data_IF_934935017340
#
_entry.id   IF_934935017340
#
_cell.length_a   1.000
_cell.length_b   1.000
_cell.length_c   1.000
_cell.angle_alpha   90.00
_cell.angle_beta   90.00
_cell.angle_gamma   90.00
#
_symmetry.space_group_name_H-M   'P 1'
#
loop_
_entity.id
_entity.type
_entity.pdbx_description
1 polymer ?
#
# COMPACT_ATOMS: atom_id res chain seq x y z
N UNK A 1 52.83 5.48 -8.13
CA UNK A 1 51.25 4.89 -8.44
C UNK A 1 50.22 5.75 -9.28
N UNK A 2 49.94 5.50 -10.17
CA UNK A 2 49.37 6.23 -10.80
C UNK A 2 47.78 6.95 -10.06
N UNK A 3 48.13 8.70 -9.87
CA UNK A 3 46.98 8.81 -9.28
C UNK A 3 46.03 9.57 -9.86
N UNK A 4 45.21 8.20 -10.67
CA UNK A 4 43.96 8.37 -11.21
C UNK A 4 42.84 8.27 -10.65
N UNK A 5 41.71 9.09 -10.69
CA UNK A 5 41.11 8.92 -10.32
C UNK A 5 40.27 7.47 -9.46
N UNK A 6 39.85 6.92 -10.49
CA UNK A 6 39.68 5.35 -10.61
C UNK A 6 40.28 4.50 -9.47
N UNK A 7 41.91 4.53 -9.93
CA UNK A 7 42.35 3.66 -8.94
C UNK A 7 42.57 4.15 -7.65
N UNK A 8 42.01 5.53 -7.25
CA UNK A 8 42.52 5.97 -5.85
C UNK A 8 40.90 5.35 -5.01
N UNK A 9 39.52 5.06 -6.13
CA UNK A 9 38.22 4.74 -5.55
C UNK A 9 38.04 3.14 -5.20
N UNK A 10 39.34 2.70 -6.24
CA UNK A 10 38.95 1.12 -6.62
C UNK A 10 38.87 0.31 -5.09
N UNK A 11 38.31 -0.99 -5.07
CA UNK A 11 38.11 -1.33 -3.78
C UNK A 11 38.06 -0.74 -2.52
N UNK A 12 37.63 0.59 -1.70
CA UNK A 12 37.17 1.25 -1.21
C UNK A 12 35.73 2.10 -1.22
N UNK A 13 35.71 2.60 -2.85
CA UNK A 13 34.44 3.72 -2.54
C UNK A 13 34.13 3.18 -4.08
N UNK A 14 33.91 1.73 -4.54
CA UNK A 14 33.27 1.75 -5.78
C UNK A 14 32.08 0.61 -5.30
N UNK A 15 31.82 -0.16 -4.06
CA UNK A 15 31.14 -1.04 -3.92
C UNK A 15 29.53 -0.41 -3.73
N UNK A 16 29.11 -1.24 -4.79
CA UNK A 16 27.43 -1.26 -5.00
C UNK A 16 26.60 -1.69 -3.57
N UNK A 17 25.29 -0.80 -3.41
CA UNK A 17 24.82 -1.01 -2.40
C UNK A 17 23.59 -2.36 -2.83
N UNK A 18 23.07 -1.94 -3.98
CA UNK A 18 21.87 -2.80 -4.58
C UNK A 18 20.73 -2.35 -4.21
N UNK A 19 19.43 -2.77 -4.87
CA UNK A 19 18.03 -2.21 -4.10
C UNK A 19 17.87 -3.44 -3.00
N UNK A 20 16.65 -2.70 -2.39
CA UNK A 20 16.02 -3.98 -1.16
C UNK A 20 14.58 -4.10 -2.01
N UNK A 21 14.07 -4.70 -0.68
CA UNK A 21 12.76 -5.23 -1.09
C UNK A 21 11.51 -4.49 -0.81
N UNK A 22 11.39 -2.92 -0.50
CA UNK A 22 10.18 -2.29 -0.25
C UNK A 22 10.62 -1.01 -1.02
N UNK A 23 10.47 -0.55 -2.08
CA UNK A 23 10.57 0.73 -2.41
C UNK A 23 9.60 1.77 -2.41
N UNK A 24 10.32 3.39 -2.36
CA UNK A 24 9.26 4.49 -2.46
C UNK A 24 9.88 5.26 -3.59
N UNK A 25 9.49 5.90 -4.86
CA UNK A 25 9.64 6.61 -5.48
C UNK A 25 9.83 8.62 -4.71
N UNK A 26 10.85 8.90 -4.44
CA UNK A 26 10.55 10.44 -3.96
C UNK A 26 10.76 11.73 -5.28
N UNK A 27 10.31 12.33 -5.34
CA UNK A 27 10.41 13.26 -6.07
C UNK A 27 10.49 14.59 -5.68
N UNK A 28 11.58 15.33 -5.63
CA UNK A 28 12.19 16.22 -5.06
C UNK A 28 12.20 17.58 -6.14
N UNK A 29 11.68 18.47 -5.49
CA UNK A 29 11.11 19.91 -5.92
C UNK A 29 11.17 19.43 -7.46
N UNK A 30 10.29 18.77 -8.38
CA UNK A 30 9.80 19.14 -9.49
C UNK A 30 8.83 20.16 -9.48
N UNK A 31 9.30 21.13 -9.52
CA UNK A 31 8.23 22.39 -9.12
C UNK A 31 8.24 23.12 -10.76
N UNK A 32 7.38 24.06 -11.00
CA UNK A 32 6.87 24.96 -11.94
C UNK A 32 8.61 26.38 -12.06
N UNK A 33 8.72 26.39 -11.32
CA UNK A 33 10.04 27.18 -10.71
C UNK A 33 11.31 26.64 -11.81
N UNK A 34 11.66 25.18 -12.03
CA UNK A 34 12.72 24.74 -12.24
C UNK A 34 12.52 24.48 -13.65
N UNK A 35 10.88 24.19 -14.50
CA UNK A 35 10.54 24.15 -15.97
C UNK A 35 9.69 25.03 -16.39
N UNK A 36 9.59 26.39 -16.02
CA UNK A 36 9.03 27.47 -16.61
C UNK A 36 10.11 28.13 -17.10
N UNK A 37 10.25 28.41 -18.06
CA UNK A 37 11.57 29.23 -19.09
C UNK A 37 11.47 30.89 -18.97
N UNK A 38 10.91 32.05 -17.86
CA UNK A 38 10.81 32.79 -17.53
C UNK A 38 11.48 32.95 -16.38
N UNK A 39 11.03 31.74 -15.39
CA UNK A 39 11.87 31.43 -14.29
C UNK A 39 13.42 32.13 -13.77
N UNK A 40 13.88 32.36 -13.30
CA UNK A 40 14.97 32.82 -12.39
C UNK A 40 15.63 31.17 -12.24
N UNK A 41 14.74 30.06 -12.27
CA UNK A 41 15.21 28.61 -11.82
C UNK A 41 15.24 27.58 -12.88
N UNK A 42 14.72 28.27 -13.96
CA UNK A 42 14.83 27.18 -15.02
C UNK A 42 15.73 26.65 -15.27
N UNK A 43 16.01 25.13 -15.46
CA UNK A 43 16.73 24.39 -16.30
C UNK A 43 16.15 23.22 -17.03
N UNK A 44 16.96 23.71 -18.72
CA UNK A 44 16.30 22.55 -19.62
C UNK A 44 16.51 21.26 -19.15
N UNK A 45 17.33 20.72 -18.75
CA UNK A 45 17.60 19.48 -18.62
C UNK A 45 16.24 18.59 -17.39
N UNK A 46 16.35 19.49 -16.36
CA UNK A 46 15.42 19.41 -15.12
C UNK A 46 14.02 19.04 -15.94
N UNK A 47 13.35 19.59 -17.57
CA UNK A 47 12.42 19.35 -18.34
C UNK A 47 12.53 17.86 -18.55
N UNK A 48 13.53 17.69 -19.35
CA UNK A 48 14.04 16.58 -19.43
C UNK A 48 14.19 15.53 -18.62
N UNK A 49 14.22 15.35 -17.36
CA UNK A 49 14.24 14.43 -16.36
C UNK A 49 12.70 14.48 -15.86
N UNK A 50 12.20 15.42 -15.60
CA UNK A 50 10.67 15.59 -15.48
C UNK A 50 10.15 14.16 -16.28
N UNK A 51 9.87 14.35 -17.91
CA UNK A 51 9.84 13.21 -18.24
C UNK A 51 9.87 11.67 -18.23
N UNK A 52 11.80 11.50 -17.52
CA UNK A 52 11.73 10.46 -17.82
C UNK A 52 11.25 9.75 -16.14
N UNK A 53 11.03 10.96 -14.93
CA UNK A 53 10.45 10.27 -13.96
C UNK A 53 9.36 9.84 -13.90
N UNK A 54 8.08 10.64 -14.87
CA UNK A 54 6.72 10.38 -15.51
C UNK A 54 6.75 8.60 -15.78
N UNK A 55 7.61 8.11 -16.57
CA UNK A 55 7.68 6.49 -16.96
C UNK A 55 8.00 5.91 -15.81
N UNK A 56 9.01 6.25 -14.61
CA UNK A 56 8.88 5.66 -13.52
C UNK A 56 7.88 5.66 -12.19
N UNK A 57 6.85 6.84 -12.35
CA UNK A 57 5.07 7.24 -11.67
C UNK A 57 4.59 5.48 -12.30
N UNK A 58 4.55 5.71 -13.92
CA UNK A 58 3.88 5.13 -14.42
C UNK A 58 3.79 3.63 -13.93
N UNK A 59 4.80 2.94 -14.02
CA UNK A 59 5.07 1.68 -13.07
C UNK A 59 4.73 1.69 -11.71
N UNK A 60 5.17 2.28 -11.30
CA UNK A 60 5.13 2.49 -9.10
C UNK A 60 3.52 2.55 -9.66
N UNK A 61 2.94 3.59 -10.19
CA UNK A 61 1.48 3.28 -9.57
C UNK A 61 0.61 2.15 -9.99
N UNK A 62 1.10 1.25 -10.95
CA UNK A 62 0.82 -0.02 -11.26
C UNK A 62 0.99 -1.22 -10.26
N UNK A 63 1.64 -0.70 -9.73
CA UNK A 63 2.58 -1.72 -8.73
C UNK A 63 2.12 -1.49 -7.65
N UNK A 64 1.58 -0.68 -6.63
CA UNK A 64 1.24 0.31 -5.56
C UNK A 64 2.47 0.36 -4.72
N UNK A 65 3.13 0.86 -5.14
CA UNK A 65 4.66 1.78 -4.84
C UNK A 65 4.35 2.80 -4.47
N UNK A 66 4.49 3.11 -3.42
CA UNK A 66 4.57 4.62 -2.32
C UNK A 66 5.17 5.39 -3.28
N UNK A 67 4.33 7.26 -3.64
CA UNK A 67 5.41 7.67 -4.67
C UNK A 67 5.26 9.03 -3.40
N UNK A 68 6.72 9.73 -3.31
CA UNK A 68 6.57 10.99 -2.24
C UNK A 68 7.41 11.71 -3.16
N UNK A 69 6.23 13.33 -2.86
CA UNK A 69 6.72 14.56 -3.42
C UNK A 69 7.59 15.34 -2.66
N UNK A 70 8.37 16.14 -2.60
CA UNK A 70 8.62 17.15 -2.17
C UNK A 70 8.34 18.58 -2.85
N UNK A 71 7.82 19.77 -2.00
CA UNK A 71 8.18 21.09 -2.41
C UNK A 71 8.76 22.38 -1.53
N UNK A 72 9.29 23.09 -1.90
CA UNK A 72 9.66 24.10 -0.99
C UNK A 72 8.59 24.83 -0.73
N UNK A 73 8.49 25.50 0.61
CA UNK A 73 7.88 26.49 0.91
C UNK A 73 7.96 27.61 2.32
N UNK A 74 7.58 27.93 1.87
CA UNK A 74 8.06 29.32 3.18
C UNK A 74 7.00 30.04 3.38
N UNK A 75 6.61 30.51 4.94
CA UNK A 75 5.29 31.45 5.44
C UNK A 75 5.78 32.99 4.41
N UNK A 76 4.61 33.35 4.32
CA UNK A 76 4.68 34.90 3.78
C UNK A 76 5.80 35.57 4.30
N UNK A 77 5.94 35.51 5.72
CA UNK A 77 6.36 36.51 6.80
C UNK A 77 8.42 36.25 6.70
N UNK A 78 8.88 34.85 6.00
CA UNK A 78 9.85 34.08 5.83
C UNK A 78 10.45 33.74 7.66
N UNK A 79 9.73 33.80 8.11
CA UNK A 79 10.02 33.57 9.42
C UNK A 79 10.86 31.99 10.01
N UNK A 80 10.51 31.61 8.97
CA UNK A 80 10.54 30.12 8.83
C UNK A 80 12.02 29.91 7.82
N UNK A 81 12.23 30.37 7.15
CA UNK A 81 13.28 30.44 6.11
C UNK A 81 14.64 30.37 6.57
N UNK A 82 14.94 30.84 7.80
CA UNK A 82 16.38 30.78 8.49
C UNK A 82 17.73 31.22 7.95
N UNK A 83 18.42 30.58 7.51
CA UNK A 83 20.40 30.84 6.78
C UNK A 83 19.76 30.42 5.01
N UNK A 84 19.12 29.48 4.36
CA UNK A 84 19.09 28.97 3.53
C UNK A 84 18.42 30.17 2.23
N UNK A 85 17.53 30.79 2.54
CA UNK A 85 16.36 32.05 1.98
C UNK A 85 17.68 33.21 1.78
N UNK A 86 18.83 33.31 2.56
CA UNK A 86 19.49 33.90 2.59
C UNK A 86 20.56 33.93 1.73
N UNK A 87 21.25 32.88 1.91
CA UNK A 87 21.86 32.19 0.67
C UNK A 87 21.94 32.11 -1.19
N UNK A 88 20.35 31.78 -0.73
CA UNK A 88 19.29 31.71 -2.03
C UNK A 88 18.07 32.37 -2.23
N UNK A 89 18.33 33.93 -2.13
CA UNK A 89 16.82 34.55 -2.41
C UNK A 89 16.07 34.66 -3.38
N UNK A 90 16.28 33.57 -4.13
CA UNK A 90 15.29 33.09 -5.03
C UNK A 90 14.26 32.48 -4.27
N UNK A 91 14.54 31.90 -3.57
CA UNK A 91 13.50 30.65 -2.81
C UNK A 91 12.52 32.05 -1.90
N UNK A 92 12.49 32.70 -1.97
CA UNK A 92 11.70 34.17 -1.38
C UNK A 92 10.42 33.78 -2.52
N UNK A 93 10.03 33.14 -3.66
CA UNK A 93 9.29 33.22 -4.09
C UNK A 93 8.67 31.74 -4.13
N UNK A 94 9.06 30.86 -3.28
CA UNK A 94 8.15 29.46 -3.24
C UNK A 94 7.28 29.79 -1.44
N UNK A 95 6.58 30.30 -2.04
CA UNK A 95 5.49 30.48 -1.09
C UNK A 95 4.09 30.09 -1.22
N UNK A 96 2.93 29.62 -0.48
CA UNK A 96 1.76 29.22 -1.01
C UNK A 96 1.09 29.75 -1.74
N UNK A 97 0.32 29.47 -3.16
CA UNK A 97 -0.32 30.04 -3.54
C UNK A 97 0.43 30.66 -4.87
N UNK A 98 2.00 30.83 -5.04
CA UNK A 98 2.29 31.20 -5.93
C UNK A 98 2.70 29.98 -7.06
N UNK A 99 2.16 30.23 -8.61
CA UNK A 99 2.26 29.19 -9.36
C UNK A 99 3.89 28.90 -9.87
N UNK A 100 4.65 29.74 -9.44
CA UNK A 100 6.12 28.43 -9.69
C UNK A 100 6.36 27.58 -8.32
N UNK A 101 5.69 27.69 -7.26
CA UNK A 101 5.96 26.72 -5.90
C UNK A 101 5.24 25.56 -6.18
N UNK A 102 4.10 25.51 -7.10
CA UNK A 102 3.47 24.30 -7.73
C UNK A 102 3.90 23.25 -8.25
N UNK A 103 3.81 21.49 -7.98
CA UNK A 103 4.42 20.58 -8.82
C UNK A 103 4.41 20.77 -10.10
N UNK A 104 4.66 20.56 -11.17
CA UNK A 104 4.61 20.16 -12.45
C UNK A 104 3.41 19.37 -12.87
N UNK A 105 2.57 20.35 -13.72
CA UNK A 105 1.63 19.39 -14.38
C UNK A 105 1.84 18.02 -14.75
N UNK A 106 3.43 17.84 -15.26
CA UNK A 106 3.56 16.34 -15.74
C UNK A 106 3.66 15.70 -14.98
N UNK A 107 3.59 15.97 -14.00
CA UNK A 107 3.57 14.88 -13.15
C UNK A 107 2.44 14.92 -11.89
N UNK A 108 1.51 14.81 -12.00
CA UNK A 108 0.29 15.45 -10.93
C UNK A 108 0.31 14.27 -9.42
N UNK A 109 0.63 14.62 -9.08
CA UNK A 109 0.00 14.35 -7.35
C UNK A 109 -1.63 13.47 -7.66
N UNK A 110 -1.58 12.44 -7.15
CA UNK A 110 -2.77 11.66 -6.79
C UNK A 110 -3.35 11.47 -5.35
N UNK A 111 -4.64 11.30 -5.09
CA UNK A 111 -4.85 11.48 -3.88
C UNK A 111 -4.26 10.17 -3.00
N UNK A 112 -3.64 9.18 -3.46
CA UNK A 112 -2.35 8.19 -2.49
C UNK A 112 -1.12 8.83 -2.55
N UNK A 113 -0.31 9.60 -2.69
CA UNK A 113 0.75 10.41 -3.22
C UNK A 113 1.15 11.32 -1.48
N UNK A 114 1.96 11.00 -0.88
CA UNK A 114 2.60 11.86 -0.25
C UNK A 114 2.74 13.30 -0.42
N UNK A 115 2.67 14.77 -0.15
CA UNK A 115 3.47 16.16 -0.43
C UNK A 115 4.10 16.55 0.83
N UNK A 116 5.28 16.02 1.08
CA UNK A 116 5.96 16.62 1.81
C UNK A 116 6.61 18.06 1.76
N UNK A 117 6.55 18.99 2.82
CA UNK A 117 6.97 20.59 2.65
C UNK A 117 8.18 20.69 3.63
N UNK A 118 9.14 21.27 3.13
CA UNK A 118 10.38 21.26 3.32
C UNK A 118 10.99 23.20 3.03
N UNK A 119 11.51 23.30 4.51
CA UNK A 119 12.29 24.83 4.25
C UNK A 119 13.97 24.81 3.76
N UNK A 120 14.33 23.33 4.02
CA UNK A 120 15.60 23.28 3.16
C UNK A 120 16.02 22.36 2.22
N UNK A 121 16.91 22.01 1.75
CA UNK A 121 17.63 21.21 0.67
C UNK A 121 17.38 19.98 1.10
N UNK A 122 17.66 19.35 2.16
CA UNK A 122 17.52 17.42 1.89
C UNK A 122 15.33 17.86 2.56
N UNK A 123 15.25 16.69 1.75
CA UNK A 123 13.69 16.12 2.06
C UNK A 123 13.62 16.06 3.12
N UNK A 124 14.76 15.45 4.07
CA UNK A 124 14.02 14.78 5.67
C UNK A 124 14.80 15.71 6.61
N UNK A 125 14.98 17.23 6.50
CA UNK A 125 15.54 18.05 7.42
C UNK A 125 14.33 18.62 8.09
N UNK A 126 14.07 18.34 9.02
CA UNK A 126 12.91 19.38 9.80
C UNK A 126 11.28 18.72 9.23
N UNK A 127 11.79 17.50 8.57
CA UNK A 127 10.21 17.22 7.63
C UNK A 127 9.59 16.02 8.42
N UNK A 128 8.56 15.26 8.21
CA UNK A 128 8.38 14.56 8.49
C UNK A 128 8.44 13.12 7.91
N UNK A 129 9.12 12.76 6.90
CA UNK A 129 9.98 11.76 5.52
C UNK A 129 10.08 10.59 6.29
N UNK A 130 11.34 10.83 7.19
CA UNK A 130 12.02 9.68 7.52
C UNK A 130 11.01 8.83 8.45
N UNK A 131 9.93 9.27 9.36
CA UNK A 131 9.21 8.44 10.18
C UNK A 131 8.04 7.93 9.30
N UNK A 132 7.93 8.82 8.12
CA UNK A 132 6.52 8.20 7.35
C UNK A 132 7.20 6.79 6.51
N UNK A 133 8.69 6.83 6.21
CA UNK A 133 9.29 5.83 5.16
C UNK A 133 9.07 5.02 5.88
N UNK A 134 9.68 4.97 7.77
CA UNK A 134 9.65 3.69 8.58
C UNK A 134 8.98 3.56 8.70
N UNK A 135 7.10 4.18 8.84
CA UNK A 135 6.23 3.54 9.50
C UNK A 135 5.54 2.53 7.92
N UNK A 136 5.70 3.10 6.79
CA UNK A 136 5.74 2.04 5.62
C UNK A 136 6.34 0.74 5.39
N UNK A 137 7.59 1.02 5.98
CA UNK A 137 8.39 0.00 6.48
C UNK A 137 9.26 -0.22 5.05
N UNK A 138 9.91 1.06 4.55
CA UNK A 138 10.64 1.27 3.14
C UNK A 138 11.87 1.27 3.36
N UNK A 139 12.58 0.54 3.18
CA UNK A 139 13.88 0.27 2.80
C UNK A 139 14.82 0.85 1.77
N UNK A 140 14.07 1.34 0.79
CA UNK A 140 14.58 1.75 -0.37
C UNK A 140 13.86 3.08 -1.25
N UNK A 141 15.09 3.75 -1.50
CA UNK A 141 14.09 5.16 -1.94
C UNK A 141 14.92 5.10 -3.36
N UNK A 142 14.14 5.62 -4.22
CA UNK A 142 14.47 5.79 -5.72
C UNK A 142 14.00 7.17 -5.57
N UNK A 143 15.50 8.11 -5.46
CA UNK A 143 15.53 9.63 -5.45
C UNK A 143 15.26 9.73 -6.64
N UNK A 144 14.56 11.13 -6.71
CA UNK A 144 14.42 11.52 -8.47
C UNK A 144 14.01 13.09 -8.31
N UNK A 145 14.03 14.18 -9.04
CA UNK A 145 14.34 15.41 -8.72
C UNK A 145 15.25 16.35 -9.25
N UNK A 146 15.16 17.50 -8.41
CA UNK A 146 16.70 18.32 -8.43
C UNK A 146 16.47 19.46 -7.43
N UNK A 147 17.45 20.37 -7.38
CA UNK A 147 18.73 20.38 -8.00
C UNK A 147 19.84 18.88 -7.54
N UNK A 148 20.56 18.30 -8.45
CA UNK A 148 21.54 17.40 -8.49
C UNK A 148 22.80 17.70 -7.28
N UNK A 149 22.63 18.82 -7.59
CA UNK A 149 24.58 18.99 -6.67
C UNK A 149 23.72 19.79 -5.02
N UNK A 150 22.46 19.81 -5.48
CA UNK A 150 21.91 20.77 -3.97
C UNK A 150 20.19 19.28 -3.11
N UNK A 151 19.31 19.81 -3.83
CA UNK A 151 17.85 19.08 -3.00
C UNK A 151 18.49 17.55 -3.01
N UNK A 152 18.73 17.08 -3.81
CA UNK A 152 19.24 15.42 -4.30
C UNK A 152 20.36 14.71 -3.37
N UNK A 153 21.23 15.81 -3.87
CA UNK A 153 22.80 15.13 -3.01
C UNK A 153 22.34 15.39 -1.17
N UNK A 154 21.74 16.65 -0.57
CA UNK A 154 21.33 16.60 0.75
C UNK A 154 20.57 15.62 1.16
N UNK A 155 19.52 15.14 0.23
CA UNK A 155 18.51 14.06 0.28
C UNK A 155 19.26 12.94 0.43
N UNK A 156 19.97 12.53 -0.52
CA UNK A 156 20.47 11.44 -0.81
C UNK A 156 21.86 10.70 0.78
N UNK A 157 22.57 12.03 1.22
CA UNK A 157 23.63 12.27 2.40
C UNK A 157 22.12 11.92 3.17
N UNK A 158 21.31 12.16 4.07
CA UNK A 158 20.30 12.09 4.91
C UNK A 158 19.74 10.61 4.88
N UNK A 159 18.69 10.44 3.40
CA UNK A 159 18.33 9.08 3.38
C UNK A 159 18.97 7.55 3.94
N UNK A 160 20.68 7.77 3.58
CA UNK A 160 21.67 7.26 3.93
C UNK A 160 21.92 6.64 5.24
N UNK A 161 21.71 8.33 6.06
CA UNK A 161 22.02 8.48 7.71
C UNK A 161 20.93 7.58 8.40
N UNK A 162 19.65 7.84 7.51
CA UNK A 162 18.57 7.68 8.73
C UNK A 162 18.12 5.59 7.69
N UNK A 163 18.85 5.20 7.12
CA UNK A 163 19.15 3.75 6.92
C UNK A 163 18.87 3.35 5.72
N UNK A 164 18.28 4.17 4.84
CA UNK A 164 17.74 3.92 3.67
C UNK A 164 18.66 4.00 2.48
N UNK A 165 18.51 2.65 1.51
CA UNK A 165 19.22 2.63 0.25
C UNK A 165 18.69 3.42 -0.57
N UNK A 166 19.76 4.72 -0.84
CA UNK A 166 19.49 5.32 -1.57
C UNK A 166 20.03 4.85 -3.37
N UNK A 167 18.90 4.81 -4.26
CA UNK A 167 19.13 4.67 -5.58
C UNK A 167 18.79 5.98 -6.56
N UNK A 168 19.72 6.35 -7.02
CA UNK A 168 19.68 7.61 -8.20
C UNK A 168 19.56 6.86 -9.48
N UNK A 169 18.45 7.57 -9.98
CA UNK A 169 18.14 7.36 -11.75
C UNK A 169 18.87 8.40 -12.34
N UNK A 170 20.15 8.24 -12.85
CA UNK A 170 20.68 9.63 -13.53
C UNK A 170 19.78 10.34 -14.15
N UNK A 171 19.21 10.05 -15.35
CA UNK A 171 18.14 10.29 -15.79
C UNK A 171 17.01 11.26 -15.32
N UNK A 172 16.81 10.90 -13.83
CA UNK A 172 15.46 11.11 -13.54
C UNK A 172 15.63 12.41 -12.41
N UNK A 173 17.16 12.77 -12.27
CA UNK A 173 17.76 13.69 -11.65
C UNK A 173 18.48 14.62 -12.88
N UNK A 174 18.52 15.70 -12.50
CA UNK A 174 19.22 17.21 -13.08
C UNK A 174 19.33 18.47 -12.43
N UNK A 175 20.41 19.14 -12.39
CA UNK A 175 20.84 19.87 -12.16
C UNK A 175 20.41 21.25 -13.33
N UNK A 176 20.83 22.74 -13.39
CA UNK A 176 21.02 24.08 -13.76
C UNK A 176 22.14 24.09 -14.93
N UNK A 177 23.35 23.05 -14.58
CA UNK A 177 25.17 22.74 -15.30
C UNK A 177 25.50 21.92 -15.03
N UNK A 178 25.87 20.80 -16.21
CA UNK A 178 26.47 19.48 -16.46
C UNK A 178 27.91 19.43 -14.97
N UNK A 179 28.89 20.59 -14.62
CA UNK A 179 29.69 20.17 -13.73
C UNK A 179 29.17 20.00 -12.65
N UNK A 180 28.62 20.34 -12.15
CA UNK A 180 27.94 20.60 -10.21
C UNK A 180 27.13 19.41 -10.28
N UNK A 181 26.34 18.69 -11.63
CA UNK A 181 25.85 17.31 -11.62
C UNK A 181 26.66 16.22 -11.79
N UNK A 182 27.34 16.08 -12.75
CA UNK A 182 28.48 15.31 -12.32
C UNK A 182 29.32 14.88 -11.56
N UNK A 183 29.72 16.44 -10.78
CA UNK A 183 30.54 15.81 -9.77
C UNK A 183 29.56 15.27 -8.33
N UNK A 184 28.21 15.54 -8.54
CA UNK A 184 27.51 15.05 -6.74
C UNK A 184 26.77 13.83 -7.89
N UNK A 185 26.19 13.48 -8.67
CA UNK A 185 26.24 12.13 -8.75
C UNK A 185 27.22 10.97 -8.88
N UNK A 186 28.96 11.28 -8.85
CA UNK A 186 29.78 10.63 -8.61
C UNK A 186 30.59 10.52 -7.42
N UNK A 187 30.01 11.60 -6.48
CA UNK A 187 30.04 11.63 -4.80
C UNK A 187 29.19 10.82 -4.19
N UNK A 188 27.70 10.88 -4.84
CA UNK A 188 26.30 10.36 -4.14
C UNK A 188 27.15 8.57 -5.24
N UNK A 189 27.11 8.09 -5.78
CA UNK A 189 27.79 6.51 -6.08
C UNK A 189 28.83 6.27 -5.27
N UNK A 190 29.79 7.09 -5.03
CA UNK A 190 30.98 6.19 -4.17
C UNK A 190 30.69 6.35 -3.14
N UNK A 191 29.73 7.17 -2.20
CA UNK A 191 29.72 7.56 -0.62
C UNK A 191 28.09 6.82 -0.16
N UNK A 192 27.24 7.40 -0.78
CA UNK A 192 25.68 7.59 -0.37
C UNK A 192 24.77 7.11 -0.91
N UNK A 193 24.95 6.55 -2.03
CA UNK A 193 23.52 5.36 -2.88
C UNK A 193 24.60 4.64 -4.26
N UNK A 194 23.67 4.26 -5.02
CA UNK A 194 24.06 4.00 -6.14
C UNK A 194 23.51 5.00 -7.35
N UNK A 195 23.85 5.04 -8.38
CA UNK A 195 23.95 6.00 -9.26
C UNK A 195 23.44 5.06 -10.56
N UNK A 196 22.27 4.10 -10.85
CA UNK A 196 22.00 3.79 -12.08
C UNK A 196 21.47 4.03 -13.21
N UNK A 197 21.09 3.55 -14.42
CA UNK A 197 20.61 3.93 -15.12
C UNK A 197 18.48 4.20 -15.09
N UNK A 198 18.10 4.68 -15.56
CA UNK A 198 16.04 4.37 -15.24
C UNK A 198 16.06 3.58 -15.65
N UNK A 199 16.63 2.92 -16.66
CA UNK A 199 16.05 1.49 -17.27
C UNK A 199 16.20 0.29 -15.96
N UNK A 200 17.16 0.38 -15.55
CA UNK A 200 17.77 -0.22 -14.53
C UNK A 200 16.68 -0.47 -13.28
N UNK A 201 16.13 0.78 -12.73
CA UNK A 201 14.75 0.61 -11.82
C UNK A 201 13.89 0.74 -12.66
N UNK A 202 13.78 0.63 -13.74
CA UNK A 202 12.17 0.65 -14.54
C UNK A 202 12.01 -1.25 -14.20
N UNK A 203 13.47 -1.92 -14.86
CA UNK A 203 13.39 -3.25 -14.40
C UNK A 203 13.35 -3.40 -13.35
N UNK A 204 14.19 -3.22 -12.23
CA UNK A 204 13.44 -3.26 -10.97
C UNK A 204 12.07 -3.30 -10.59
N UNK A 205 11.55 -2.42 -11.26
CA UNK A 205 10.13 -1.89 -10.56
C UNK A 205 8.91 -3.06 -11.45
N UNK A 206 9.45 -3.66 -12.43
CA UNK A 206 8.50 -4.23 -13.34
C UNK A 206 8.46 -5.75 -12.68
N UNK A 207 9.46 -5.82 -11.83
CA UNK A 207 10.15 -7.05 -11.56
C UNK A 207 9.22 -7.20 -9.78
N UNK A 208 8.90 -6.30 -9.29
CA UNK A 208 8.66 -5.65 -7.77
C UNK A 208 6.87 -6.14 -7.88
N UNK A 209 6.63 -7.42 -7.03
CA UNK A 209 5.77 -7.65 -6.67
C UNK A 209 5.03 -7.06 -5.15
N UNK A 210 4.01 -6.24 -4.90
CA UNK A 210 4.00 -5.70 -3.58
C UNK A 210 3.30 -6.98 -2.69
N UNK A 211 3.85 -6.78 -1.50
CA UNK A 211 3.71 -7.59 -0.14
C UNK A 211 2.06 -7.87 -0.02
N UNK A 212 1.34 -6.80 -0.59
CA UNK A 212 -0.83 -6.79 -0.46
C UNK A 212 -1.07 -7.51 -1.84
N UNK A 213 -0.15 -7.70 -2.80
CA UNK A 213 -0.64 -8.37 -3.96
C UNK A 213 -0.19 -9.98 -3.52
N UNK A 214 0.95 -10.28 -2.95
CA UNK A 214 1.37 -11.06 -2.12
C UNK A 214 0.15 -11.95 -1.43
N UNK A 215 -0.26 -11.28 -0.54
CA UNK A 215 -0.93 -11.07 0.62
C UNK A 215 -2.64 -11.48 -0.29
N UNK A 216 -2.99 -10.60 -0.95
CA UNK A 216 -4.08 -11.03 -1.61
C UNK A 216 -4.09 -12.01 -2.60
N UNK A 217 -3.05 -12.32 -3.16
CA UNK A 217 -3.44 -13.57 -3.99
C UNK A 217 -2.72 -15.15 -2.99
N UNK A 218 -2.81 -14.56 -2.03
CA UNK A 218 -2.39 -15.95 -0.93
C UNK A 218 -4.04 -16.15 -0.32
N UNK A 219 -4.61 -14.68 0.04
CA UNK A 219 -5.69 -14.97 0.24
C UNK A 219 -7.37 -15.33 -0.50
N UNK A 220 -6.59 -14.94 -2.13
CA UNK A 220 -7.12 -15.51 -3.21
C UNK A 220 -7.08 -16.99 -3.38
N UNK A 221 -5.98 -17.75 -2.92
CA UNK A 221 -5.77 -18.94 -3.08
C UNK A 221 -6.58 -19.96 -1.73
N UNK A 222 -6.00 -19.47 -0.74
CA UNK A 222 -6.99 -20.04 0.35
C UNK A 222 -8.62 -20.53 0.27
N UNK A 223 -9.17 -19.11 -0.95
CA UNK A 223 -10.67 -19.37 -1.16
C UNK A 223 -10.58 -20.61 -2.08
N UNK A 224 -10.02 -20.35 -3.29
CA UNK A 224 -9.58 -21.56 -4.15
C UNK A 224 -9.68 -22.82 -3.28
N UNK A 225 -8.98 -23.61 -2.49
CA UNK A 225 -9.00 -24.79 -1.91
C UNK A 225 -10.08 -24.92 -1.08
N UNK A 226 -10.91 -23.65 0.04
CA UNK A 226 -11.84 -23.96 0.63
C UNK A 226 -12.93 -24.60 0.14
N UNK A 227 -13.52 -24.19 -1.17
CA UNK A 227 -14.73 -25.48 -1.42
C UNK A 227 -14.37 -26.78 -1.32
N UNK A 228 -13.48 -27.11 -1.99
CA UNK A 228 -12.58 -28.52 -1.93
C UNK A 228 -12.54 -29.46 -0.67
N UNK A 229 -12.54 -28.77 0.60
CA UNK A 229 -12.44 -28.68 1.57
C UNK A 229 -13.73 -29.16 2.26
N UNK A 230 -14.79 -27.99 1.79
CA UNK A 230 -16.07 -28.04 2.41
C UNK A 230 -16.93 -29.56 1.94
N UNK A 231 -16.48 -29.51 -0.01
CA UNK A 231 -17.04 -30.87 -0.22
C UNK A 231 -16.23 -32.63 0.51
N UNK A 232 -15.20 -32.28 0.87
CA UNK A 232 -14.61 -33.23 1.65
C UNK A 232 -15.50 -33.50 2.71
N UNK A 233 -15.96 -32.60 3.64
CA UNK A 233 -16.17 -32.59 4.71
C UNK A 233 -17.84 -33.21 4.65
N UNK A 234 -17.94 -32.56 3.85
CA UNK A 234 -19.98 -33.01 3.29
C UNK A 234 -19.51 -34.61 2.74
N UNK A 235 -19.18 -34.99 1.81
CA UNK A 235 -19.00 -36.34 2.20
C UNK A 235 -18.59 -37.39 3.22
N UNK A 236 -17.49 -36.73 4.04
CA UNK A 236 -17.41 -37.55 5.11
C UNK A 236 -18.73 -37.60 5.89
N UNK A 237 -19.42 -36.45 6.03
CA UNK A 237 -20.82 -36.23 6.63
C UNK A 237 -22.05 -37.71 6.35
N UNK A 238 -22.14 -37.47 5.17
CA UNK A 238 -22.46 -38.06 4.38
C UNK A 238 -22.61 -39.54 4.60
N UNK A 239 -21.57 -40.54 4.32
CA UNK A 239 -20.53 -41.52 4.84
C UNK A 239 -21.46 -41.53 6.28
N UNK A 240 -20.66 -41.47 7.24
CA UNK A 240 -21.00 -41.17 8.65
C UNK A 240 -22.65 -41.15 8.66
N UNK A 241 -23.72 -40.28 8.23
CA UNK A 241 -25.08 -40.66 8.20
C UNK A 241 -25.30 -41.87 7.97
N UNK A 242 -25.10 -42.59 6.13
CA UNK A 242 -25.02 -43.80 6.18
C UNK A 242 -25.21 -44.68 6.95
N UNK A 243 -23.68 -45.26 7.76
CA UNK A 243 -23.50 -45.82 8.51
C UNK A 243 -24.11 -46.00 9.71
N UNK A 244 -24.25 -45.07 10.27
CA UNK A 244 -24.65 -44.48 11.47
C UNK A 244 -26.43 -44.36 11.86
N UNK A 245 -27.12 -44.78 10.50
CA UNK A 245 -28.56 -44.89 9.99
C UNK A 245 -28.88 -46.27 10.37
N UNK A 246 -28.07 -46.81 10.05
CA UNK A 246 -28.66 -48.57 10.51
C UNK A 246 -28.84 -48.84 11.74
N UNK A 247 -30.31 -49.09 11.75
CA UNK A 247 -31.33 -49.77 12.77
C UNK A 247 -31.83 -49.09 13.53
N UNK A 248 -31.46 -47.94 13.41
CA UNK A 248 -32.61 -46.55 14.18
C UNK A 248 -34.07 -46.12 14.10
N UNK A 249 -34.76 -46.67 14.69
CA UNK A 249 -36.12 -46.68 14.56
C UNK A 249 -36.99 -45.42 15.05
N UNK A 250 -35.98 -44.98 16.41
CA UNK A 250 -36.47 -43.60 17.02
C UNK A 250 -35.69 -42.22 16.25
N UNK A 251 -36.07 -41.23 16.94
CA UNK A 251 -35.08 -40.07 17.20
C UNK A 251 -33.68 -40.34 17.74
N UNK A 252 -32.29 -40.12 16.65
CA UNK A 252 -31.54 -39.94 17.36
C UNK A 252 -30.63 -38.07 17.22
N UNK A 253 -30.70 -38.06 18.01
CA UNK A 253 -29.99 -36.27 18.20
C UNK A 253 -29.09 -36.20 16.93
N UNK A 254 -27.66 -37.14 17.14
CA UNK A 254 -26.99 -36.82 16.44
C UNK A 254 -26.75 -37.25 14.87
N UNK A 255 -27.77 -38.12 14.24
CA UNK A 255 -28.14 -38.17 13.24
C UNK A 255 -28.94 -36.87 12.64
N UNK A 256 -30.10 -36.25 13.23
CA UNK A 256 -30.53 -34.81 13.21
C UNK A 256 -28.90 -33.55 12.96
N UNK A 257 -27.79 -33.97 13.96
CA UNK A 257 -26.81 -33.33 13.47
C UNK A 257 -26.24 -33.13 12.50
N UNK A 258 -25.65 -34.49 11.94
CA UNK A 258 -25.15 -34.88 10.96
C UNK A 258 -25.59 -34.28 9.67
N UNK A 259 -27.12 -34.59 9.71
CA UNK A 259 -28.45 -33.65 8.59
C UNK A 259 -28.06 -32.50 8.69
N UNK A 260 -28.01 -31.15 9.50
CA UNK A 260 -27.66 -30.59 9.78
C UNK A 260 -26.56 -30.01 9.39
N UNK A 261 -25.37 -30.75 9.85
CA UNK A 261 -24.34 -30.84 8.91
C UNK A 261 -23.69 -30.61 7.73
N UNK A 262 -24.79 -31.79 6.96
CA UNK A 262 -24.98 -32.14 5.75
C UNK A 262 -25.43 -30.21 4.86
N UNK A 263 -25.99 -29.83 5.47
CA UNK A 263 -27.17 -29.01 5.14
C UNK A 263 -26.42 -27.55 4.68
N UNK A 264 -25.76 -27.28 6.30
CA UNK A 264 -24.96 -26.08 6.19
C UNK A 264 -23.71 -26.20 5.71
N UNK A 265 -23.44 -27.08 4.86
CA UNK A 265 -22.15 -27.60 4.06
C UNK A 265 -22.57 -27.00 2.93
N UNK A 266 -23.81 -27.49 2.41
CA UNK A 266 -24.26 -27.76 1.29
C UNK A 266 -24.54 -26.02 0.86
N UNK A 267 -25.06 -25.47 1.78
CA UNK A 267 -25.43 -23.82 1.89
C UNK A 267 -24.10 -23.14 1.27
N UNK A 268 -23.30 -23.48 2.29
CA UNK A 268 -21.74 -23.07 2.09
C UNK A 268 -21.10 -23.07 0.78
N UNK A 269 -21.18 -24.25 0.38
CA UNK A 269 -20.75 -24.31 -0.75
C UNK A 269 -21.32 -24.07 -2.25
N UNK A 270 -22.94 -24.34 -1.95
CA UNK A 270 -23.44 -22.62 -3.16
C UNK A 270 -23.14 -21.63 -3.01
N UNK A 271 -22.92 -21.00 -2.05
CA UNK A 271 -22.75 -19.78 -1.23
C UNK A 271 -21.38 -19.38 -1.76
N UNK A 272 -20.16 -20.19 -1.98
CA UNK A 272 -19.10 -19.99 -2.74
C UNK A 272 -19.62 -20.15 -4.35
N UNK A 273 -19.48 -20.98 -4.72
CA UNK A 273 -20.11 -21.59 -6.23
C UNK A 273 -21.00 -19.60 -6.38
N UNK A 274 -22.08 -19.41 -5.97
CA UNK A 274 -22.93 -18.43 -6.59
C UNK A 274 -21.91 -16.48 -6.48
N UNK A 275 -20.91 -16.83 -5.47
CA UNK A 275 -20.19 -15.45 -5.36
C UNK A 275 -20.14 -14.93 -3.94
N UNK A 276 -21.57 -15.25 -3.55
CA UNK A 276 -22.37 -14.56 -2.41
C UNK A 276 -21.35 -14.46 -1.23
N UNK A 277 -20.89 -15.46 -0.94
CA UNK A 277 -19.43 -15.42 0.24
C UNK A 277 -18.83 -14.37 0.01
N UNK A 278 -17.82 -14.42 -1.41
CA UNK A 278 -16.90 -13.38 -1.79
C UNK A 278 -17.43 -12.38 -1.80
N UNK A 279 -18.82 -11.94 -2.01
CA UNK A 279 -19.32 -10.36 -1.35
C UNK A 279 -19.35 -10.11 -0.17
N UNK A 280 -19.86 -11.32 0.89
CA UNK A 280 -19.81 -11.25 2.34
C UNK A 280 -18.48 -10.62 2.83
N UNK A 281 -17.57 -10.89 2.22
CA UNK A 281 -16.07 -11.29 2.88
C UNK A 281 -15.51 -9.89 2.64
N UNK A 282 -15.52 -9.21 1.34
CA UNK A 282 -15.10 -8.45 0.64
C UNK A 282 -16.15 -6.75 0.71
N UNK A 283 -16.96 -6.63 1.36
CA UNK A 283 -17.72 -5.66 1.64
C UNK A 283 -18.30 -5.87 2.82
N UNK A 284 -18.11 -4.28 3.59
CA UNK A 284 -18.88 -4.24 4.94
C UNK A 284 -20.10 -4.60 5.20
N UNK A 285 -20.11 -5.70 6.16
CA UNK A 285 -21.66 -6.05 6.33
C UNK A 285 -22.51 -5.05 6.60
N UNK A 286 -22.14 -4.00 6.91
CA UNK A 286 -23.33 -2.43 6.83
C UNK A 286 -22.50 -1.55 6.28
N UNK A 287 -23.20 -0.71 5.32
CA UNK A 287 -22.45 0.69 5.32
C UNK A 287 -22.97 1.81 5.81
N UNK A 288 -22.36 3.21 6.12
CA UNK A 288 -22.32 4.29 6.77
C UNK A 288 -24.34 4.46 6.65
N UNK A 289 -24.30 4.85 5.42
CA UNK A 289 -26.02 4.79 4.83
C UNK A 289 -26.76 3.44 5.52
N UNK A 290 -26.88 2.70 5.37
CA UNK A 290 -27.39 1.39 6.35
C UNK A 290 -27.60 1.80 7.73
N UNK A 291 -26.39 2.09 8.36
CA UNK A 291 -26.52 2.08 9.86
C UNK A 291 -27.45 3.67 10.19
N UNK A 292 -27.37 4.68 9.20
CA UNK A 292 -27.96 5.69 9.10
C UNK A 292 -29.99 5.58 9.56
N UNK A 293 -30.06 4.81 8.44
CA UNK A 293 -31.19 4.58 8.38
C UNK A 293 -31.91 3.58 9.35
N UNK A 294 -33.37 4.28 9.55
CA UNK A 294 -33.88 4.03 11.05
C UNK A 294 -34.72 2.55 10.06
N UNK A 295 -35.03 2.63 8.56
CA UNK A 295 -36.08 1.57 8.01
C UNK A 295 -35.11 0.24 8.07
N UNK A 296 -33.46 0.41 7.38
CA UNK A 296 -32.85 -0.75 7.63
C UNK A 296 -32.69 -1.32 8.93
N UNK A 297 -32.56 -0.81 9.95
CA UNK A 297 -32.61 -1.25 11.39
C UNK A 297 -34.30 -1.79 11.47
N UNK A 298 -35.37 -1.38 11.63
CA UNK A 298 -36.67 -2.19 11.75
C UNK A 298 -36.49 -3.15 10.80
N UNK A 299 -36.04 -3.40 10.03
CA UNK A 299 -36.04 -5.16 8.85
C UNK A 299 -35.03 -5.43 9.13
N UNK A 300 -33.81 -5.20 9.77
CA UNK A 300 -33.01 -6.25 10.35
C UNK A 300 -33.54 -6.53 11.73
N UNK A 301 -34.31 -6.39 12.31
CA UNK A 301 -34.70 -6.44 13.58
C UNK A 301 -35.99 -7.18 13.39
N UNK A 302 -36.54 -7.04 12.24
CA UNK A 302 -38.13 -8.07 11.80
C UNK A 302 -37.43 -9.42 11.39
N UNK A 303 -36.04 -9.38 10.90
CA UNK A 303 -35.73 -10.97 10.42
C UNK A 303 -34.91 -11.71 11.42
N UNK A 304 -34.61 -11.01 12.13
CA UNK A 304 -33.75 -11.21 13.37
C UNK A 304 -35.14 -12.26 14.52
N UNK A 305 -36.22 -11.25 14.38
CA UNK A 305 -37.61 -11.84 15.12
C UNK A 305 -38.20 -13.27 14.48
N UNK A 306 -37.73 -13.32 13.33
CA UNK A 306 -38.52 -14.26 11.97
C UNK A 306 -37.31 -15.16 12.23
N UNK A 307 -36.19 -15.13 11.93
CA UNK A 307 -34.95 -16.35 12.57
C UNK A 307 -35.29 -17.02 13.56
N UNK A 308 -35.37 -16.04 14.65
CA UNK A 308 -35.76 -16.67 16.36
C UNK A 308 -37.05 -17.78 16.54
N UNK A 309 -38.29 -16.88 16.31
CA UNK A 309 -39.78 -17.69 15.82
C UNK A 309 -39.45 -19.32 15.18
N UNK A 310 -38.44 -19.11 13.96
CA UNK A 310 -38.53 -20.63 13.25
C UNK A 310 -37.94 -21.17 14.04
N UNK A 311 -36.57 -20.81 14.44
CA UNK A 311 -35.66 -22.20 15.37
C UNK A 311 -35.98 -22.09 16.55
N UNK A 312 -36.57 -21.73 17.23
CA UNK A 312 -36.88 -21.78 18.35
C UNK A 312 -38.11 -22.13 19.00
N UNK A 313 -38.98 -21.71 17.95
CA UNK A 313 -40.35 -22.40 18.02
C UNK A 313 -40.95 -22.68 17.11
N UNK A 314 -40.77 -22.67 16.26
CA UNK A 314 -41.52 -23.42 15.05
C UNK A 314 -40.74 -24.81 14.89
N UNK A 315 -39.66 -24.96 15.06
CA UNK A 315 -38.53 -26.19 14.63
C UNK A 315 -38.75 -26.93 15.97
N UNK A 316 -38.63 -26.18 16.90
CA UNK A 316 -38.56 -26.76 18.45
C UNK A 316 -39.83 -27.76 18.67
N UNK A 317 -40.99 -27.57 18.06
CA UNK A 317 -42.71 -27.65 18.19
C UNK A 317 -42.93 -28.38 17.09
N UNK A 318 -42.23 -28.46 16.00
CA UNK A 318 -42.67 -29.34 14.30
C UNK A 318 -41.67 -30.63 14.42
N UNK A 319 -40.54 -30.67 15.04
CA UNK A 319 -39.56 -31.94 15.37
C UNK A 319 -40.43 -32.70 16.27
N UNK A 320 -40.76 -34.01 15.49
CA UNK A 320 -41.33 -35.27 16.14
C UNK A 320 -40.50 -35.87 17.66
N UNK A 321 -40.82 -35.10 18.60
CA UNK A 321 -40.39 -35.82 20.27
C UNK A 321 -41.36 -37.16 20.20
N UNK A 322 -40.42 -38.19 19.43
CA UNK A 322 -41.34 -39.49 20.48
C UNK A 322 -40.99 -39.83 21.76
N UNK A 323 -41.79 -39.16 22.48
CA UNK A 323 -42.15 -39.02 24.31
C UNK A 323 -41.12 -38.66 25.16
N UNK A 324 -40.15 -38.14 24.23
CA UNK A 324 -38.58 -37.33 24.94
C UNK A 324 -38.88 -36.05 25.69
N UNK A 325 -39.33 -35.67 27.04
CA UNK A 325 -39.34 -34.12 27.50
C UNK A 325 -38.35 -33.19 26.83
N UNK A 326 -38.89 -31.71 26.43
CA UNK A 326 -38.32 -30.90 26.14
C UNK A 326 -37.34 -30.38 27.30
N UNK A 327 -35.66 -30.62 26.75
CA UNK A 327 -35.15 -30.22 27.71
C UNK A 327 -34.26 -28.76 27.15
N UNK A 328 -34.66 -27.44 27.58
CA UNK A 328 -34.62 -26.15 27.71
C UNK A 328 -33.69 -25.55 27.43
N UNK A 329 -32.61 -26.19 28.49
CA UNK A 329 -31.24 -25.46 28.84
C UNK A 329 -30.63 -25.24 27.55
N UNK A 330 -30.87 -27.35 27.19
CA UNK A 330 -29.64 -27.65 25.82
C UNK A 330 -29.84 -26.84 24.78
N UNK A 331 -31.30 -26.42 24.62
CA UNK A 331 -32.04 -25.39 23.27
C UNK A 331 -31.26 -24.39 22.81
N UNK A 332 -31.72 -23.11 24.40
CA UNK A 332 -30.87 -21.98 24.41
C UNK A 332 -29.31 -21.87 24.54
N UNK A 333 -28.64 -22.88 24.71
CA UNK A 333 -27.21 -22.51 24.57
C UNK A 333 -26.55 -23.10 23.51
N UNK A 334 -27.29 -23.44 22.93
CA UNK A 334 -27.07 -23.85 20.62
C UNK A 334 -27.69 -23.37 20.13
N UNK A 335 -28.51 -22.58 20.53
CA UNK A 335 -29.21 -21.03 19.53
C UNK A 335 -28.29 -19.95 19.27
N UNK A 336 -27.44 -19.95 20.31
CA UNK A 336 -26.58 -18.69 20.54
C UNK A 336 -24.88 -18.61 19.45
N UNK A 337 -24.57 -20.12 19.37
CA UNK A 337 -22.82 -20.66 18.90
C UNK A 337 -23.36 -20.92 17.71
#
# INVERSE_FOLDING_TARGET
MDNSLSDNYKGVFDRRLGFGKKPAILVVDFINAYTTDSSPLFAPDVVTAVGHTALLLDIARKKDIPVLYTKVLYNKNFRDGGIFIQKVPVLKKMVEGEPLAEIVPELPPTQSDIIIIKQYASAFFGTSLAATLTSMGIDTIILTGCSTSGCIRASAVDGMQYGFRVIVPRECVADRHAGPHEANLFDINSKYGDVVSKDEVMDYLKIYESYLRTFLVFRQSAYRLFPFVLVGIMIFLIIRLQKEKQGITSFDSRLAWIRAGIYFTACFILSVLTGVFATLINKPIATQENISNPIWWGLTLLCAIVIYIAYFVIWTRGTLTHERELHTPSVLIFGLL
#
